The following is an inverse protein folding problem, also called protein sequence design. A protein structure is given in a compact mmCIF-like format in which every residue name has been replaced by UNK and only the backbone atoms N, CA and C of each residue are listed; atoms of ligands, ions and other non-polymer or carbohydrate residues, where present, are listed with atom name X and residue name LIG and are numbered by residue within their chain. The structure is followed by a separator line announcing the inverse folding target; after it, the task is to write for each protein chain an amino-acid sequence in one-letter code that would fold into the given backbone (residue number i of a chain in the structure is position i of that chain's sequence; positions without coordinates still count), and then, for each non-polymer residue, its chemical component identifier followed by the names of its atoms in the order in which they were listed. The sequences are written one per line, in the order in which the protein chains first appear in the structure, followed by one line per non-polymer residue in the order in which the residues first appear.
data_IF_377250471400
#
_entry.id   IF_377250471400
#
_cell.length_a   1.000
_cell.length_b   1.000
_cell.length_c   1.000
_cell.angle_alpha   90.00
_cell.angle_beta   90.00
_cell.angle_gamma   90.00
#
_symmetry.space_group_name_H-M   'P 1'
#
loop_
_entity.id
_entity.type
_entity.pdbx_description
1 polymer ?
#
# COMPACT_ATOMS: atom_id res chain seq x y z
N UNK A 1 10.01 1.02 19.63
CA UNK A 1 10.11 2.33 18.40
C UNK A 1 8.72 2.16 17.53
N UNK A 2 8.08 3.68 17.13
CA UNK A 2 7.22 2.83 15.74
C UNK A 2 7.45 1.87 14.77
N UNK A 3 8.64 1.83 14.30
CA UNK A 3 9.42 0.91 13.27
C UNK A 3 9.10 -0.71 13.47
N UNK A 4 10.25 -0.32 14.68
CA UNK A 4 10.11 -1.83 14.96
C UNK A 4 8.77 -2.52 16.11
N UNK A 5 7.66 -1.40 16.47
CA UNK A 5 6.33 -2.33 16.48
C UNK A 5 5.42 -2.66 15.18
N UNK A 6 6.21 -2.30 13.73
CA UNK A 6 5.54 -1.70 12.98
C UNK A 6 5.69 -3.17 11.88
N UNK A 7 7.08 -3.75 12.28
CA UNK A 7 7.13 -4.57 11.24
C UNK A 7 7.13 -5.90 11.05
N UNK A 8 6.75 -6.30 10.17
CA UNK A 8 6.01 -7.57 9.99
C UNK A 8 4.52 -7.65 9.74
N UNK A 9 4.00 -6.47 10.29
CA UNK A 9 2.50 -6.05 10.48
C UNK A 9 1.72 -5.93 9.24
N UNK A 10 0.29 -6.47 9.57
CA UNK A 10 -0.38 -5.70 7.96
C UNK A 10 -0.93 -4.64 8.17
N UNK A 11 -0.81 -3.35 7.74
CA UNK A 11 -1.05 -2.60 7.59
C UNK A 11 -2.28 -2.14 6.75
N UNK A 12 -3.76 -1.73 6.60
CA UNK A 12 -4.72 -1.28 5.91
C UNK A 12 -4.46 0.44 5.97
N UNK A 13 -4.96 0.81 4.60
CA UNK A 13 -5.02 2.19 4.50
C UNK A 13 -6.23 2.86 3.23
N UNK A 14 -6.88 3.59 4.01
CA UNK A 14 -8.52 4.51 3.07
C UNK A 14 -7.17 5.19 2.41
N UNK A 15 -7.37 5.84 1.53
CA UNK A 15 -7.75 7.33 1.16
C UNK A 15 -6.02 7.55 0.41
N UNK A 16 -5.38 5.97 0.27
CA UNK A 16 -4.53 5.42 -0.62
C UNK A 16 -4.12 6.77 -1.93
N UNK A 17 -5.33 6.65 -2.37
CA UNK A 17 -4.83 7.70 -3.72
C UNK A 17 -4.36 8.81 -4.03
N UNK A 18 -4.94 9.97 -2.87
CA UNK A 18 -4.44 10.72 -2.57
C UNK A 18 -2.82 11.29 -2.40
N UNK A 19 -2.49 12.93 -2.45
CA UNK A 19 -0.91 13.28 -1.82
C UNK A 19 -0.71 12.64 -1.20
N UNK A 20 -1.18 12.83 0.17
CA UNK A 20 -0.91 12.09 1.56
C UNK A 20 -0.69 10.33 1.64
N UNK A 21 -1.65 10.07 1.45
CA UNK A 21 -1.73 8.64 1.44
C UNK A 21 -0.76 7.90 0.29
N UNK A 22 -0.49 8.92 -1.16
CA UNK A 22 0.42 7.90 -1.67
C UNK A 22 2.02 7.86 -0.96
N UNK A 23 1.88 9.22 -0.54
CA UNK A 23 3.24 9.62 0.36
C UNK A 23 3.88 8.82 2.07
N UNK A 24 2.27 8.35 2.36
CA UNK A 24 2.74 7.15 3.55
C UNK A 24 3.07 5.86 2.86
N UNK A 25 2.61 5.60 2.32
CA UNK A 25 2.48 4.19 1.20
C UNK A 25 3.94 4.25 1.04
N UNK A 26 4.36 5.35 0.44
CA UNK A 26 6.01 5.12 0.16
C UNK A 26 7.01 5.09 1.57
N UNK A 27 6.31 5.80 2.64
CA UNK A 27 7.32 5.64 3.54
C UNK A 27 7.09 4.30 4.44
N UNK A 28 5.87 3.85 4.11
CA UNK A 28 5.85 2.57 4.72
C UNK A 28 6.74 1.57 4.31
N UNK A 29 7.25 1.58 3.11
CA UNK A 29 7.77 0.47 2.25
C UNK A 29 8.89 0.88 2.43
N UNK A 30 9.31 2.17 2.50
CA UNK A 30 10.81 2.56 2.83
C UNK A 30 11.72 2.30 4.33
N UNK A 31 10.30 2.70 5.16
CA UNK A 31 11.25 2.75 6.43
C UNK A 31 10.76 2.00 7.73
N UNK A 32 9.46 0.55 7.20
CA UNK A 32 9.22 -0.10 7.83
C UNK A 32 9.56 -1.62 7.49
N UNK A 33 10.26 -2.67 7.99
CA UNK A 33 10.35 -3.59 6.91
C UNK A 33 9.53 -4.75 7.09
N UNK A 34 9.70 -5.38 6.32
CA UNK A 34 8.80 -6.61 6.17
C UNK A 34 6.79 -6.30 6.23
N UNK A 35 6.78 -4.50 6.44
CA UNK A 35 5.13 -4.63 6.67
C UNK A 35 4.58 -4.89 5.18
N UNK A 36 3.52 -5.50 5.63
CA UNK A 36 2.60 -5.57 4.55
C UNK A 36 1.19 -4.27 4.41
N UNK A 37 0.98 -3.61 3.08
CA UNK A 37 0.01 -2.89 2.75
C UNK A 37 -1.26 -3.33 2.11
N UNK A 38 -1.94 -3.39 2.63
CA UNK A 38 -3.91 -3.68 2.12
C UNK A 38 -4.10 -2.35 1.65
N UNK A 39 -4.50 -1.75 0.23
CA UNK A 39 -4.65 -0.60 0.04
C UNK A 39 -6.35 -0.79 -0.23
N UNK A 40 -7.64 0.23 0.03
CA UNK A 40 -8.69 -0.04 0.08
C UNK A 40 -8.73 1.44 -1.04
N UNK A 41 -9.25 0.69 -2.43
CA UNK A 41 -9.67 1.82 -3.43
C UNK A 41 -10.91 1.75 -4.19
N UNK A 42 -11.38 2.67 -4.47
CA UNK A 42 -12.53 2.40 -5.81
C UNK A 42 -12.02 1.92 -6.81
N UNK A 43 -12.71 1.01 -7.18
CA UNK A 43 -12.20 0.54 -8.40
C UNK A 43 -11.96 1.44 -9.54
N UNK A 44 -11.34 1.54 -10.63
CA UNK A 44 -11.50 1.93 -11.97
C UNK A 44 -11.66 0.94 -12.86
N UNK A 45 -11.98 1.36 -14.20
CA UNK A 45 -12.49 0.51 -15.12
C UNK A 45 -11.65 -0.98 -15.27
N UNK A 46 -10.42 -0.97 -14.96
CA UNK A 46 -9.32 -2.32 -15.18
C UNK A 46 -9.71 -3.04 -13.23
N UNK A 47 -10.21 -2.32 -12.58
CA UNK A 47 -10.12 -2.77 -11.26
C UNK A 47 -8.73 -2.38 -10.27
N UNK A 48 -8.98 -2.34 -9.01
CA UNK A 48 -8.19 -1.78 -8.11
C UNK A 48 -7.10 -2.26 -7.88
N UNK A 49 -6.43 -3.51 -8.46
CA UNK A 49 -5.21 -4.11 -8.73
C UNK A 49 -4.62 -2.56 -9.68
N UNK A 50 -5.09 -2.42 -10.93
CA UNK A 50 -4.74 -1.56 -11.82
C UNK A 50 -4.64 -0.37 -11.74
N UNK A 51 -5.68 0.37 -10.55
CA UNK A 51 -6.03 1.74 -10.11
C UNK A 51 -4.59 1.72 -9.30
N UNK A 52 -3.80 1.17 -8.31
CA UNK A 52 -3.00 0.58 -7.34
C UNK A 52 -1.38 0.84 -8.05
N UNK A 53 -1.46 0.30 -9.21
CA UNK A 53 -0.15 0.22 -9.96
C UNK A 53 -0.17 1.50 -10.75
N UNK A 54 -1.80 1.98 -11.34
CA UNK A 54 -1.74 3.41 -11.94
C UNK A 54 -1.56 4.27 -11.34
N UNK A 55 -2.33 4.69 -10.16
CA UNK A 55 -2.19 5.52 -9.32
C UNK A 55 -1.32 5.98 -8.39
N UNK A 56 -0.95 4.69 -7.96
CA UNK A 56 -0.15 4.77 -5.93
C UNK A 56 1.39 4.81 -6.53
N UNK A 57 1.43 3.24 -7.34
CA UNK A 57 2.83 2.47 -7.08
C UNK A 57 3.58 3.34 -8.35
N UNK A 58 2.90 3.75 -9.19
CA UNK A 58 3.82 4.37 -10.79
C UNK A 58 3.92 6.05 -10.25
N UNK A 59 3.13 6.43 -9.12
CA UNK A 59 3.67 8.07 -8.89
C UNK A 59 5.26 8.22 -8.44
N UNK A 60 5.59 9.69 -8.96
CA UNK A 60 6.82 9.80 -8.71
C UNK A 60 7.36 9.82 -7.24
N UNK A 61 6.04 10.08 -6.39
CA UNK A 61 6.61 9.89 -4.97
C UNK A 61 8.20 8.59 -5.13
N UNK A 62 7.84 7.62 -5.51
CA UNK A 62 8.08 6.37 -5.64
C UNK A 62 9.58 6.35 -6.60
N UNK A 63 10.19 7.42 -7.22
CA UNK A 63 11.36 7.75 -7.80
C UNK A 63 12.30 7.26 -7.14
N UNK A 64 12.77 7.54 -5.91
CA UNK A 64 14.41 7.05 -5.03
C UNK A 64 14.19 5.77 -4.74
N UNK A 65 12.80 5.41 -4.34
CA UNK A 65 12.96 3.89 -3.60
C UNK A 65 12.99 3.00 -4.98
N UNK A 66 12.51 3.09 -6.35
CA UNK A 66 12.57 2.93 -7.21
C UNK A 66 14.34 2.70 -7.79
N UNK A 67 14.77 3.49 -7.85
CA UNK A 67 16.38 3.77 -7.70
C UNK A 67 17.06 3.03 -6.63
N UNK A 68 16.63 3.16 -5.38
CA UNK A 68 17.06 2.19 -4.42
C UNK A 68 17.42 1.00 -4.67
N UNK A 69 16.00 0.27 -5.26
CA UNK A 69 16.08 -1.12 -5.65
C UNK A 69 17.25 -1.50 -6.59
N UNK A 70 16.83 -0.73 -7.77
CA UNK A 70 17.90 -0.77 -9.13
C UNK A 70 19.64 -0.95 -8.55
N UNK A 71 20.25 0.05 -7.44
CA UNK A 71 21.17 -0.11 -6.78
C UNK A 71 21.52 -1.07 -6.05
N UNK A 72 20.86 -1.79 -4.96
CA UNK A 72 20.87 -2.57 -3.76
C UNK A 72 19.08 -2.61 -3.39
N UNK A 73 18.99 -3.61 -3.57
CA UNK A 73 17.68 -4.30 -3.41
C UNK A 73 17.51 -4.72 -1.78
N UNK A 74 18.62 -5.30 -1.38
CA UNK A 74 18.38 -5.56 0.26
C UNK A 74 18.80 -4.44 0.82
N UNK A 75 19.07 -3.21 0.67
CA UNK A 75 19.81 -2.32 1.34
C UNK A 75 18.49 -0.94 1.28
N UNK A 76 17.73 -1.52 0.24
CA UNK A 76 16.26 -0.55 -0.26
C UNK A 76 15.02 -1.25 0.75
N UNK A 77 15.40 -2.45 1.81
CA UNK A 77 14.53 -3.24 2.23
C UNK A 77 13.92 -4.05 1.83
N UNK A 78 14.02 -5.07 0.41
CA UNK A 78 14.03 -5.96 -0.36
C UNK A 78 14.56 -7.03 -0.03
N UNK A 79 14.37 -8.36 -0.31
CA UNK A 79 15.41 -9.35 -0.66
C UNK A 79 16.23 -9.39 -2.03
N UNK A 80 16.83 -9.99 -1.43
CA UNK A 80 18.28 -10.39 -2.72
C UNK A 80 17.77 -10.45 -4.11
N UNK A 81 18.18 -9.57 -4.96
CA UNK A 81 17.75 -9.76 -6.29
C UNK A 81 16.51 -9.40 -6.69
N UNK A 82 15.22 -9.38 -5.48
CA UNK A 82 14.04 -8.32 -5.65
C UNK A 82 14.28 -7.06 -6.54
N UNK A 83 13.08 -7.39 -7.56
CA UNK A 83 12.77 -5.63 -8.08
C UNK A 83 11.86 -5.00 -7.06
N UNK A 84 11.79 -4.00 -7.56
CA UNK A 84 11.19 -2.85 -6.84
C UNK A 84 9.60 -3.72 -7.36
N UNK A 85 9.38 -3.82 -8.43
CA UNK A 85 7.85 -4.26 -9.07
C UNK A 85 7.71 -5.68 -7.86
N UNK A 86 8.38 -6.31 -8.28
CA UNK A 86 7.86 -8.04 -7.22
C UNK A 86 7.88 -7.90 -5.88
N UNK A 87 8.55 -6.47 -5.19
CA UNK A 87 8.62 -6.13 -4.00
C UNK A 87 7.00 -5.66 -3.60
N UNK A 88 6.83 -5.07 -4.81
CA UNK A 88 5.29 -4.39 -4.81
C UNK A 88 4.02 -4.96 -4.42
N UNK A 89 4.26 -5.87 -5.98
CA UNK A 89 3.73 -7.60 -5.60
C UNK A 89 3.55 -8.63 -4.34
N UNK A 90 4.50 -8.57 -3.72
CA UNK A 90 4.77 -9.04 -1.99
C UNK A 90 4.33 -8.47 -0.91
N UNK A 91 4.50 -7.42 -1.06
CA UNK A 91 4.30 -6.60 -0.27
C UNK A 91 2.79 -5.42 0.00
N UNK A 92 2.51 -5.33 -1.33
CA UNK A 92 1.45 -4.42 -1.42
C UNK A 92 -0.05 -5.20 -1.75
N UNK A 93 -1.25 -5.01 -1.38
CA UNK A 93 -2.13 -5.66 -1.51
C UNK A 93 -3.69 -5.21 -2.30
N UNK A 94 -4.23 -4.88 -2.96
CA UNK A 94 -5.39 -3.81 -3.75
C UNK A 94 -6.10 -4.27 -3.25
N UNK A 95 -7.48 -4.01 -2.28
CA UNK A 95 -8.69 -4.10 -2.14
C UNK A 95 -9.86 -3.38 -2.74
N UNK A 96 -10.72 -3.88 -3.57
CA UNK A 96 -12.07 -3.22 -3.66
C UNK A 96 -12.92 -2.57 -2.99
N UNK A 97 -13.18 -1.23 -2.57
CA UNK A 97 -13.71 -0.98 -1.29
C UNK A 97 -14.50 0.81 -1.26
N UNK A 98 -14.99 1.31 -0.86
CA UNK A 98 -15.47 2.40 -0.85
C UNK A 98 -15.70 2.94 0.43
N UNK A 99 -15.19 3.88 1.19
CA UNK A 99 -15.48 4.21 2.68
C UNK A 99 -16.84 5.17 2.67
N UNK A 100 -17.81 5.38 1.59
CA UNK A 100 -18.94 5.46 1.81
C UNK A 100 -19.91 4.69 2.09
N UNK A 101 -19.52 2.89 1.84
CA UNK A 101 -20.98 2.47 1.81
C UNK A 101 -20.86 1.69 3.32
N UNK A 102 -21.63 1.06 3.49
CA UNK A 102 -21.70 -0.29 4.43
C UNK A 102 -20.67 -1.24 4.23
N UNK A 103 -19.98 -1.70 5.67
CA UNK A 103 -18.84 -2.62 5.52
C UNK A 103 -17.84 -2.58 4.19
N UNK A 104 -17.88 -0.86 4.15
CA UNK A 104 -16.52 -0.13 3.23
C UNK A 104 -16.41 -1.18 1.97
N UNK A 105 -17.89 -1.08 1.14
CA UNK A 105 -18.33 -1.79 0.11
C UNK A 105 -16.98 -3.37 -0.26
N UNK A 106 -16.94 -3.71 0.96
CA UNK A 106 -16.14 -4.88 0.37
C UNK A 106 -17.13 -6.39 0.20
N UNK A 107 -16.41 -7.09 -1.05
CA UNK A 107 -16.83 -8.33 -1.43
C UNK A 107 -15.94 -9.41 -0.46
N UNK A 108 -16.33 -10.89 -0.72
CA UNK A 108 -16.18 -11.59 0.11
C UNK A 108 -14.27 -11.62 0.35
N UNK A 109 -13.73 -11.43 -0.94
CA UNK A 109 -12.22 -11.91 -0.89
C UNK A 109 -11.35 -10.52 -0.16
N UNK A 110 -12.22 -9.23 -0.32
CA UNK A 110 -11.94 -8.08 0.70
C UNK A 110 -12.28 -8.30 1.98
N UNK A 111 -13.25 -8.64 2.74
CA UNK A 111 -13.45 -8.76 4.06
C UNK A 111 -12.42 -9.99 4.45
N UNK A 112 -12.27 -10.88 3.52
CA UNK A 112 -11.46 -11.92 4.06
C UNK A 112 -9.91 -11.54 4.23
N UNK A 113 -9.58 -10.30 2.94
CA UNK A 113 -7.71 -9.66 3.41
C UNK A 113 -7.81 -8.80 4.49
N UNK A 114 -9.44 -8.27 4.91
CA UNK A 114 -9.61 -7.09 6.02
C UNK A 114 -9.29 -7.74 7.39
N UNK A 115 -9.74 -8.82 7.39
CA UNK A 115 -10.43 -9.54 8.85
C UNK A 115 -8.25 -9.98 9.14
N UNK A 116 -7.54 -10.04 8.37
CA UNK A 116 -5.94 -10.48 8.79
C UNK A 116 -5.29 -9.30 8.82
N UNK A 117 -5.52 -7.63 8.66
CA UNK A 117 -4.65 -6.50 9.50
C UNK A 117 -4.84 -6.20 10.48
N UNK A 118 -3.75 -6.08 11.07
CA UNK A 118 -2.92 -6.12 12.33
C UNK A 118 -3.54 -4.24 12.95
N UNK A 119 -3.50 -3.09 11.51
CA UNK A 119 -3.70 -1.89 11.76
C UNK A 119 -4.40 -1.03 10.94
N UNK A 120 -5.06 -0.59 11.29
CA UNK A 120 -6.12 0.41 10.13
C UNK A 120 -5.96 2.01 9.93
N UNK A 121 -5.99 2.26 8.84
CA UNK A 121 -5.26 3.93 8.79
C UNK A 121 -6.16 4.51 7.67
N UNK A 122 -6.84 5.24 8.46
CA UNK A 122 -8.29 5.86 8.01
C UNK A 122 -7.37 7.47 7.29
N UNK A 123 -7.47 7.63 5.93
CA UNK A 123 -6.68 9.23 5.45
C UNK A 123 -8.58 9.86 4.89
N UNK A 124 -9.01 10.67 5.26
CA UNK A 124 -10.17 11.46 4.76
C UNK A 124 -9.91 12.31 4.11
N UNK A 125 -10.46 12.96 3.07
CA UNK A 125 -10.13 13.57 2.15
C UNK A 125 -11.12 15.01 2.91
N UNK A 126 -10.45 16.12 3.00
CA UNK A 126 -10.91 17.39 3.73
C UNK A 126 -11.03 18.14 2.19
N UNK A 127 -12.36 18.55 2.19
CA UNK A 127 -12.68 19.26 1.05
C UNK A 127 -13.02 20.90 1.45
N UNK A 128 -11.31 21.67 1.15
CA UNK A 128 -11.37 22.97 1.59
C UNK A 128 -12.43 23.48 0.71
#
# INVERSE_FOLDING_TARGET
MIRENLSGKRIAITGSTGFLGTALVERFLRSVPDCELVLLVRPGRRGAEHRVQRDILKNDAFDRLRDAFKEDPVAAGGLDGETFDEMCDRRVFAVKGDVGQDGLGLDDAGLTLFSTVDIAVHLSLIHI
#
